data_IF_705023469693
#
_entry.id   IF_705023469693
#
_cell.length_a   1.000
_cell.length_b   1.000
_cell.length_c   1.000
_cell.angle_alpha   90.00
_cell.angle_beta   90.00
_cell.angle_gamma   90.00
#
_symmetry.space_group_name_H-M   'P 1'
#
loop_
_entity.id
_entity.type
_entity.pdbx_description
1 polymer ?
#
# COMPACT_ATOMS: atom_id res chain seq x y z
N UNK A 1 1.75 -4.10 -11.60
CA UNK A 1 1.46 -2.70 -11.14
C UNK A 1 0.03 -3.01 -10.31
N UNK A 2 -0.92 -3.20 -10.79
CA UNK A 2 -2.36 -3.82 -9.53
C UNK A 2 -2.10 -4.98 -8.83
N UNK A 3 -1.27 -5.99 -8.94
CA UNK A 3 -1.34 -7.13 -7.90
C UNK A 3 -0.82 -6.62 -6.69
N UNK A 4 0.59 -5.67 -6.50
CA UNK A 4 0.95 -4.77 -5.52
C UNK A 4 -0.14 -4.39 -4.37
N UNK A 5 -1.37 -4.33 -4.91
CA UNK A 5 -2.38 -3.95 -3.73
C UNK A 5 -3.32 -4.76 -4.05
N UNK A 6 -3.06 -6.17 -4.10
CA UNK A 6 -3.61 -7.20 -3.77
C UNK A 6 -3.48 -7.57 -2.42
N UNK A 7 -4.52 -8.03 -1.51
CA UNK A 7 -4.14 -8.89 -0.42
C UNK A 7 -3.28 -10.40 -0.24
N UNK A 8 -2.71 -10.69 0.32
CA UNK A 8 -2.38 -12.06 0.24
C UNK A 8 -2.58 -12.76 1.48
N UNK A 9 -2.91 -14.29 1.02
CA UNK A 9 -3.71 -15.14 1.80
C UNK A 9 -3.27 -15.29 3.41
N UNK A 10 -2.34 -14.84 3.39
CA UNK A 10 -2.03 -14.79 5.26
C UNK A 10 -1.91 -13.08 5.69
N UNK A 11 -2.17 -12.26 4.86
CA UNK A 11 -1.82 -10.39 5.38
C UNK A 11 -3.11 -10.42 6.07
N UNK A 12 -3.14 -9.19 6.89
CA UNK A 12 -4.42 -8.39 7.03
C UNK A 12 -4.61 -7.53 6.72
N UNK A 13 -3.84 -6.87 6.20
CA UNK A 13 -3.98 -5.66 5.23
C UNK A 13 -2.67 -5.06 4.10
N UNK A 14 -2.86 -4.04 3.78
CA UNK A 14 -1.43 -4.07 3.17
C UNK A 14 -0.87 -3.57 4.02
N UNK A 15 0.59 -3.81 4.25
CA UNK A 15 1.84 -2.93 4.98
C UNK A 15 1.92 -1.72 3.89
N UNK A 16 2.07 -0.79 4.60
CA UNK A 16 2.50 1.27 4.55
C UNK A 16 3.35 1.70 5.33
N UNK A 17 3.90 2.59 5.04
CA UNK A 17 4.47 3.14 6.04
C UNK A 17 3.97 4.92 5.62
N UNK A 18 3.76 5.24 6.80
CA UNK A 18 3.07 6.85 6.90
C UNK A 18 3.94 7.81 7.31
N UNK A 19 5.33 7.50 7.40
CA UNK A 19 6.41 8.71 7.95
C UNK A 19 7.10 9.17 6.14
N UNK A 20 7.65 8.56 5.19
CA UNK A 20 8.20 8.78 4.82
C UNK A 20 8.77 7.70 3.29
N UNK A 21 8.85 7.59 2.30
CA UNK A 21 9.32 6.76 1.25
C UNK A 21 11.02 6.50 1.62
N UNK A 22 11.46 7.34 2.31
CA UNK A 22 13.41 7.02 2.58
C UNK A 22 12.78 6.11 4.04
N UNK A 23 12.02 6.42 4.70
CA UNK A 23 11.60 4.69 6.24
C UNK A 23 11.62 3.88 5.92
N UNK A 24 10.66 3.92 4.54
CA UNK A 24 10.94 2.82 3.96
C UNK A 24 11.78 1.66 3.28
N UNK A 25 12.96 2.21 3.07
CA UNK A 25 14.52 1.84 2.49
C UNK A 25 15.07 1.40 3.61
N UNK A 26 15.02 1.44 5.01
CA UNK A 26 15.52 0.57 5.95
C UNK A 26 15.11 -0.41 6.16
N UNK A 27 13.87 -0.79 5.97
CA UNK A 27 12.99 -1.95 6.00
C UNK A 27 13.09 -2.76 4.61
N UNK A 28 12.80 -1.85 3.23
CA UNK A 28 12.82 -2.58 2.51
C UNK A 28 13.41 -3.06 1.16
N UNK A 29 14.60 -3.77 2.16
CA UNK A 29 15.94 -3.75 1.20
C UNK A 29 15.96 -4.83 0.31
N UNK A 30 14.98 -5.11 0.06
CA UNK A 30 14.54 -6.20 -1.01
C UNK A 30 13.31 -6.06 -2.35
N UNK A 31 12.71 -4.51 -2.03
CA UNK A 31 12.10 -4.02 -2.58
C UNK A 31 12.79 -3.72 -4.43
N UNK A 32 11.94 -3.69 -5.43
CA UNK A 32 12.23 -3.29 -6.62
C UNK A 32 11.50 -1.69 -6.51
N UNK A 33 10.47 -1.07 -5.95
CA UNK A 33 10.40 0.51 -5.97
C UNK A 33 8.98 0.84 -4.49
N UNK A 34 9.06 2.26 -4.67
CA UNK A 34 8.18 2.45 -3.52
C UNK A 34 6.65 3.16 -4.46
N UNK A 35 6.10 2.69 -3.79
CA UNK A 35 4.55 3.38 -4.18
C UNK A 35 3.99 4.17 -3.35
N UNK A 36 3.55 5.17 -3.36
CA UNK A 36 2.85 6.51 -1.93
C UNK A 36 1.59 6.32 -2.76
N UNK A 37 0.21 6.82 -1.61
CA UNK A 37 -0.91 6.93 -1.99
C UNK A 37 -1.10 7.74 -1.23
N UNK A 38 -2.22 8.69 -1.26
CA UNK A 38 -2.87 9.64 0.01
C UNK A 38 -3.57 9.42 0.99
N UNK A 39 -3.97 9.11 2.14
CA UNK A 39 -4.68 8.30 3.01
C UNK A 39 -6.42 9.13 2.69
N UNK A 40 -6.55 9.82 2.45
CA UNK A 40 -7.94 10.48 2.13
C UNK A 40 -8.37 10.28 1.05
N UNK A 41 -7.70 9.91 -0.29
CA UNK A 41 -8.05 9.09 -1.52
C UNK A 41 -8.67 7.85 -1.53
N UNK A 42 -7.94 6.63 -0.49
CA UNK A 42 -8.25 5.35 -0.11
C UNK A 42 -9.38 5.37 0.65
N UNK A 43 -9.76 6.21 1.61
CA UNK A 43 -10.86 6.18 2.40
C UNK A 43 -11.98 6.67 1.48
N UNK A 44 -11.57 7.69 0.21
CA UNK A 44 -12.83 8.18 -0.49
C UNK A 44 -13.10 6.94 -1.61
N UNK A 45 -12.71 5.68 -2.02
CA UNK A 45 -13.44 4.89 -2.70
C UNK A 45 -14.34 4.32 -2.31
N UNK A 46 -15.10 4.47 -0.81
CA UNK A 46 -16.05 4.43 -0.23
C UNK A 46 -16.40 2.34 -0.59
N UNK A 47 -15.44 2.04 -0.28
CA UNK A 47 -15.40 0.48 -0.84
C UNK A 47 -15.13 -0.16 1.31
N UNK A 48 -15.41 0.39 2.40
CA UNK A 48 -14.73 -0.02 3.08
C UNK A 48 -13.30 0.15 3.90
N UNK A 49 -12.62 0.92 3.06
CA UNK A 49 -11.10 0.89 3.45
C UNK A 49 -10.64 1.90 4.06
N UNK A 50 -9.31 1.77 5.14
CA UNK A 50 -9.17 2.81 6.12
C UNK A 50 -7.84 2.43 6.31
N UNK A 51 -7.23 3.29 6.96
CA UNK A 51 -5.47 3.42 7.20
C UNK A 51 -5.29 2.84 8.74
N UNK A 52 -5.22 2.18 9.40
CA UNK A 52 -4.83 1.85 10.59
C UNK A 52 -3.56 2.00 10.81
N UNK A 53 -3.27 2.55 11.69
CA UNK A 53 -1.66 2.39 12.77
C UNK A 53 -1.54 1.74 13.51
N UNK A 54 -0.55 0.26 13.51
CA UNK A 54 -0.42 -0.48 14.23
C UNK A 54 0.72 -0.23 15.50
N UNK A 55 1.83 0.45 14.35
CA UNK A 55 3.20 0.66 15.31
C UNK A 55 3.72 1.64 13.72
N UNK A 56 3.69 2.98 14.56
CA UNK A 56 4.58 3.80 14.07
C UNK A 56 6.01 4.15 13.62
N UNK A 57 6.07 4.21 12.22
CA UNK A 57 5.73 4.55 11.18
C UNK A 57 5.19 3.77 10.69
N UNK A 58 4.33 2.59 10.88
CA UNK A 58 3.68 1.38 10.16
C UNK A 58 2.42 1.51 10.33
N UNK A 59 2.13 1.05 9.42
CA UNK A 59 0.25 0.94 9.05
C UNK A 59 -0.56 0.02 8.21
N UNK A 60 -1.45 -0.57 8.49
CA UNK A 60 -2.12 -1.22 7.26
C UNK A 60 -2.94 -0.65 7.00
N UNK A 61 -2.96 -0.57 4.81
CA UNK A 61 -4.37 -0.49 4.61
C UNK A 61 -5.70 -1.75 4.70
N UNK A 62 -6.64 -1.64 5.39
CA UNK A 62 -7.57 -2.50 5.79
C UNK A 62 -9.04 -2.41 5.02
N UNK A 63 -9.50 -3.70 5.11
CA UNK A 63 -11.07 -3.84 4.38
C UNK A 63 -10.51 -3.71 2.98
N UNK A 64 -9.82 -4.89 2.34
CA UNK A 64 -9.51 -5.27 1.33
C UNK A 64 -9.74 -6.54 0.99
N UNK A 65 -10.37 -6.99 0.67
CA UNK A 65 -11.37 -8.43 0.57
C UNK A 65 -10.10 -9.34 -0.33
N UNK A 66 -10.08 -10.41 0.63
CA UNK A 66 -9.13 -11.69 0.02
C UNK A 66 -9.46 -11.62 -1.75
N UNK A 67 -8.67 -12.49 -2.57
CA UNK A 67 -8.42 -12.53 -3.55
C UNK A 67 -9.56 -14.29 -4.30
N UNK A 68 -9.69 -15.05 -2.67
CA UNK A 68 -9.98 -16.39 -2.79
C UNK A 68 -11.55 -15.59 -2.03
N UNK A 69 -12.02 -14.76 -1.63
CA UNK A 69 -13.34 -14.17 -1.29
C UNK A 69 -14.29 -13.94 -1.94
N UNK A 70 -13.48 -12.52 -2.78
CA UNK A 70 -13.85 -11.96 -4.24
C UNK A 70 -13.08 -11.44 -4.84
N UNK A 71 -12.35 -12.36 -6.06
CA UNK A 71 -11.14 -12.01 -7.05
C UNK A 71 -12.16 -10.79 -8.10
N UNK A 72 -13.19 -10.33 -8.13
CA UNK A 72 -13.70 -9.75 -8.58
C UNK A 72 -13.51 -7.73 -8.22
N UNK A 73 -13.56 -8.07 -6.70
CA UNK A 73 -13.78 -6.82 -6.06
C UNK A 73 -12.47 -6.63 -5.62
N UNK A 74 -11.75 -7.52 -5.15
CA UNK A 74 -10.01 -7.41 -4.99
C UNK A 74 -8.98 -6.91 -5.87
N UNK A 75 -8.81 -7.17 -7.61
CA UNK A 75 -9.19 -7.02 -8.66
C UNK A 75 -9.68 -5.25 -9.14
N UNK A 76 -10.55 -4.74 -8.91
CA UNK A 76 -11.43 -3.91 -8.98
C UNK A 76 -10.81 -2.87 -7.99
N UNK A 77 -10.47 -2.84 -6.87
CA UNK A 77 -9.72 -1.97 -5.84
C UNK A 77 -8.52 -2.16 -6.06
N UNK A 78 -7.80 -3.18 -6.03
CA UNK A 78 -6.16 -2.82 -6.43
C UNK A 78 -5.77 -2.17 -8.00
N UNK A 79 -6.79 -2.23 -8.87
CA UNK A 79 -6.65 -1.37 -10.05
C UNK A 79 -7.04 0.22 -9.71
N UNK A 80 -7.85 0.41 -8.66
CA UNK A 80 -8.07 1.68 -7.89
C UNK A 80 -7.03 2.66 -7.46
N UNK A 81 -6.27 1.67 -6.24
CA UNK A 81 -5.39 1.32 -5.87
C UNK A 81 -3.91 2.22 -6.62
N UNK A 82 -3.56 0.96 -7.84
CA UNK A 82 -2.44 1.52 -8.74
C UNK A 82 -2.99 2.71 -9.41
N UNK A 83 -3.38 2.63 -9.91
CA UNK A 83 -4.42 4.31 -10.63
C UNK A 83 -4.44 5.74 -9.97
N UNK A 84 -3.95 5.58 -8.29
CA UNK A 84 -4.01 6.53 -7.04
C UNK A 84 -2.77 6.50 -7.45
N UNK A 85 -2.21 5.57 -7.00
CA UNK A 85 -0.62 5.51 -6.70
C UNK A 85 0.45 6.53 -7.37
N UNK A 86 1.32 6.85 -6.67
CA UNK A 86 2.69 8.21 -7.41
C UNK A 86 3.80 6.95 -7.12
N UNK A 87 4.65 6.09 -7.87
CA UNK A 87 6.05 5.07 -8.24
C UNK A 87 6.87 6.82 -7.35
N UNK A 88 7.36 6.25 -6.40
CA UNK A 88 8.26 7.18 -5.87
C UNK A 88 9.81 6.95 -6.98
N UNK A 89 10.77 7.62 -7.48
CA UNK A 89 12.01 7.61 -8.16
C UNK A 89 12.99 7.39 -6.94
N UNK A 90 13.64 6.43 -7.21
CA UNK A 90 14.84 6.22 -6.36
C UNK A 90 16.04 6.92 -5.54
N UNK A 91 16.00 7.81 -6.17
CA UNK A 91 16.92 9.13 -5.27
C UNK A 91 15.92 9.35 -4.25
N UNK A 92 14.82 9.53 -4.33
CA UNK A 92 13.92 9.84 -2.78
C UNK A 92 13.51 8.76 -2.00
N UNK A 93 14.17 7.95 -2.47
CA UNK A 93 14.08 6.78 -1.79
C UNK A 93 15.04 6.00 -1.35
N UNK A 94 16.26 5.87 -1.34
CA UNK A 94 17.79 5.17 -1.51
C UNK A 94 18.24 6.43 -1.17
N UNK A 95 18.39 7.68 -0.91
CA UNK A 95 19.15 8.80 -0.40
C UNK A 95 20.18 8.29 0.65
N UNK A 96 21.12 7.75 1.50
CA UNK A 96 21.89 7.62 2.07
C UNK A 96 22.44 8.77 3.02
N UNK A 97 22.23 8.71 4.41
CA UNK A 97 22.78 10.35 4.98
C UNK A 97 24.32 10.00 5.51
#
# INVERSE_FOLDING_TARGET
MPAAFMLRTQEQGLSVDIASPRSCHATLRECFGVASLFVGRIRDLGMGLDVVVDEAPHANVVGLPRQTEDRTLSERIASQLARQARLVPRDKYLDPL
#
